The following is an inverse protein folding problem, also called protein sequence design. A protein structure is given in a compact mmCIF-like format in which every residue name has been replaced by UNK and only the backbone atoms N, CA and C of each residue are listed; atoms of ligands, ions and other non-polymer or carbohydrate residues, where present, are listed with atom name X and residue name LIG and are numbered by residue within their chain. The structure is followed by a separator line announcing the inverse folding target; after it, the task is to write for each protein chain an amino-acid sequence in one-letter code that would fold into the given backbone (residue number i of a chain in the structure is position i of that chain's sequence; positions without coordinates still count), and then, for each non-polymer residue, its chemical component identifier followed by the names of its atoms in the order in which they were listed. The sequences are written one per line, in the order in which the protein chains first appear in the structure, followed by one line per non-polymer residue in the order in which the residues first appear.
data_IF_256156321180
#
_entry.id   IF_256156321180
#
_cell.length_a   1.000
_cell.length_b   1.000
_cell.length_c   1.000
_cell.angle_alpha   90.00
_cell.angle_beta   90.00
_cell.angle_gamma   90.00
#
_symmetry.space_group_name_H-M   'P 1'
#
loop_
_entity.id
_entity.type
_entity.pdbx_description
1 polymer ?
#
# COMPACT_ATOMS: atom_id res chain seq x y z
N UNK A 1 -3.49 3.43 18.93
CA UNK A 1 -3.97 4.31 17.40
C UNK A 1 -4.44 3.90 16.38
N UNK A 2 -5.55 4.38 15.86
CA UNK A 2 -6.56 3.56 15.68
C UNK A 2 -6.70 3.30 13.89
N UNK A 3 -5.10 4.37 12.96
CA UNK A 3 -5.68 4.86 11.71
C UNK A 3 -4.96 4.09 10.56
N UNK A 4 -3.77 3.46 10.76
CA UNK A 4 -3.18 2.43 9.92
C UNK A 4 -4.25 1.38 9.31
N UNK A 5 -5.17 0.94 10.09
CA UNK A 5 -5.93 -0.27 10.12
C UNK A 5 -7.13 0.61 9.11
N UNK A 6 -7.41 2.03 9.21
CA UNK A 6 -8.33 2.52 7.99
C UNK A 6 -7.96 2.68 6.36
N UNK A 7 -6.72 3.05 6.59
CA UNK A 7 -6.00 2.94 5.25
C UNK A 7 -6.01 1.77 4.65
N UNK A 8 -5.04 0.73 5.28
CA UNK A 8 -5.42 -0.43 4.60
C UNK A 8 -6.72 -1.09 4.37
N UNK A 9 -7.78 -1.04 5.25
CA UNK A 9 -9.02 -1.70 4.90
C UNK A 9 -9.40 -0.70 3.85
N UNK A 10 -9.55 0.22 3.62
CA UNK A 10 -9.78 0.59 2.51
C UNK A 10 -9.27 0.34 0.91
N UNK A 11 -7.75 0.19 1.37
CA UNK A 11 -7.55 -0.92 0.13
C UNK A 11 -7.90 -2.27 -0.69
N UNK A 12 -8.40 -2.93 0.69
CA UNK A 12 -8.89 -3.95 1.42
C UNK A 12 -10.26 -4.35 0.68
N UNK A 13 -10.64 -3.14 0.52
CA UNK A 13 -12.04 -2.82 0.23
C UNK A 13 -12.43 -2.67 -1.23
N UNK A 14 -11.57 -1.42 -1.80
CA UNK A 14 -11.80 -0.83 -3.13
C UNK A 14 -11.05 -1.88 -3.82
N UNK A 15 -9.85 -1.84 -4.04
CA UNK A 15 -9.13 -3.24 -4.59
C UNK A 15 -9.94 -4.22 -5.58
N UNK A 16 -10.62 -5.25 -4.59
CA UNK A 16 -10.88 -5.86 -5.20
C UNK A 16 -12.79 -5.68 -5.82
N UNK A 17 -13.24 -4.95 -4.92
CA UNK A 17 -14.29 -4.45 -6.00
C UNK A 17 -14.20 -3.95 -7.33
N UNK A 18 -12.97 -3.18 -7.58
CA UNK A 18 -12.46 -2.78 -8.81
C UNK A 18 -12.35 -3.59 -9.73
N UNK A 19 -11.20 -4.95 -8.99
CA UNK A 19 -11.10 -6.14 -10.12
C UNK A 19 -12.22 -6.60 -10.67
N UNK A 20 -12.99 -7.01 -9.33
CA UNK A 20 -14.28 -7.67 -9.89
C UNK A 20 -14.83 -6.98 -10.64
N UNK A 21 -14.93 -5.82 -11.00
CA UNK A 21 -16.10 -4.59 -12.17
C UNK A 21 -15.33 -5.17 -13.17
N UNK A 22 -13.78 -4.76 -13.59
CA UNK A 22 -13.29 -4.88 -14.50
C UNK A 22 -12.68 -6.57 -15.21
N UNK A 23 -12.99 -7.29 -14.20
CA UNK A 23 -12.68 -8.71 -14.14
C UNK A 23 -11.14 -8.71 -14.74
N UNK A 24 -9.97 -7.86 -14.46
CA UNK A 24 -8.91 -8.25 -14.35
C UNK A 24 -8.07 -7.62 -12.68
N UNK A 25 -6.91 -8.49 -12.82
CA UNK A 25 -6.35 -8.29 -11.45
C UNK A 25 -5.23 -6.94 -11.33
N UNK A 26 -4.80 -6.01 -10.77
CA UNK A 26 -4.12 -5.00 -10.02
C UNK A 26 -2.51 -5.96 -9.22
N UNK A 27 -1.76 -6.19 -10.12
CA UNK A 27 -0.61 -6.56 -9.62
C UNK A 27 0.54 -6.21 -10.11
N UNK A 28 0.72 -5.90 -11.61
CA UNK A 28 1.84 -5.48 -11.83
C UNK A 28 2.62 -3.95 -11.22
N UNK A 29 2.53 -3.72 -10.10
CA UNK A 29 3.50 -2.65 -10.13
C UNK A 29 3.10 -1.44 -10.31
N UNK A 30 3.04 -0.14 -9.15
CA UNK A 30 2.35 1.16 -9.72
C UNK A 30 3.55 1.79 -10.33
N UNK A 31 4.11 2.61 -11.21
CA UNK A 31 4.36 3.52 -11.93
C UNK A 31 4.69 4.63 -11.34
N UNK A 32 6.03 5.44 -10.63
CA UNK A 32 5.87 7.03 -10.15
C UNK A 32 5.37 7.94 -10.96
N UNK A 33 5.76 7.56 -12.56
CA UNK A 33 6.10 8.30 -13.51
C UNK A 33 4.37 8.65 -14.04
N UNK A 34 3.41 7.90 -13.63
CA UNK A 34 2.29 8.27 -13.55
C UNK A 34 1.30 8.90 -12.27
N UNK A 35 2.22 8.59 -11.46
CA UNK A 35 1.82 9.63 -10.09
C UNK A 35 1.68 11.15 -10.56
N UNK A 36 0.38 11.99 -10.19
CA UNK A 36 0.06 13.26 -10.22
C UNK A 36 0.40 13.83 -9.32
N UNK A 37 -0.01 13.76 -8.21
CA UNK A 37 -0.22 14.12 -7.00
C UNK A 37 1.01 14.57 -5.88
N UNK A 38 1.40 15.04 -5.22
CA UNK A 38 2.40 14.92 -4.34
C UNK A 38 2.01 13.65 -3.74
N UNK A 39 1.19 13.45 -3.10
CA UNK A 39 0.55 12.30 -2.11
C UNK A 39 0.80 11.31 -2.46
N UNK A 40 0.75 11.15 -3.82
CA UNK A 40 1.18 9.57 -4.45
C UNK A 40 2.93 9.32 -4.58
N UNK A 41 3.51 10.90 -4.83
CA UNK A 41 4.65 10.41 -4.99
C UNK A 41 5.48 10.05 -3.26
N UNK A 42 5.17 10.67 -2.70
CA UNK A 42 5.32 10.33 -1.27
C UNK A 42 5.30 9.18 -0.64
N UNK A 43 3.70 8.79 -0.97
CA UNK A 43 3.52 7.11 -0.83
C UNK A 43 4.10 6.25 -1.20
N UNK A 44 5.29 6.63 -2.83
CA UNK A 44 5.84 5.70 -3.67
C UNK A 44 6.96 5.63 -2.76
N UNK A 45 7.51 6.77 -2.55
CA UNK A 45 9.02 6.69 -1.74
C UNK A 45 8.97 6.00 -0.50
N UNK A 46 7.97 6.07 0.38
CA UNK A 46 7.78 5.24 2.04
C UNK A 46 7.46 4.33 1.37
N UNK A 47 6.75 3.53 0.07
CA UNK A 47 6.54 2.54 0.39
C UNK A 47 7.74 1.56 -0.34
N UNK A 48 8.78 2.21 -1.11
CA UNK A 48 10.40 1.54 -1.61
C UNK A 48 11.07 1.31 -0.19
N UNK A 49 10.78 2.71 0.51
CA UNK A 49 11.90 2.41 2.05
C UNK A 49 11.55 1.34 2.75
N UNK A 50 10.26 1.32 2.78
CA UNK A 50 9.81 0.36 4.03
C UNK A 50 9.79 -1.15 3.48
N UNK A 51 9.50 -1.04 2.15
CA UNK A 51 9.92 -2.39 1.72
C UNK A 51 11.24 -2.73 1.38
N UNK A 52 12.36 -1.99 1.23
CA UNK A 52 13.92 -2.12 1.58
C UNK A 52 14.19 -2.46 3.11
N UNK A 53 13.91 -2.09 4.05
CA UNK A 53 13.31 -2.15 5.43
C UNK A 53 13.03 -3.35 5.95
N UNK A 54 11.42 -4.09 5.31
CA UNK A 54 10.78 -4.52 5.91
C UNK A 54 11.60 -6.06 5.56
N UNK A 55 11.79 -5.94 3.89
CA UNK A 55 12.62 -7.84 3.30
C UNK A 55 13.68 -8.33 3.57
N UNK A 56 14.57 -6.88 4.34
CA UNK A 56 15.95 -7.72 4.85
C UNK A 56 15.47 -8.06 6.68
N UNK A 57 14.60 -7.54 7.27
CA UNK A 57 14.38 -7.50 8.54
C UNK A 57 13.24 -8.71 8.80
N UNK A 58 12.88 -9.21 7.73
CA UNK A 58 12.13 -10.90 7.41
C UNK A 58 13.22 -11.84 7.57
N UNK A 59 14.25 -11.60 6.99
CA UNK A 59 15.58 -12.78 6.54
C UNK A 59 16.32 -12.82 7.47
N UNK A 60 16.14 -11.88 8.36
CA UNK A 60 16.95 -11.81 9.82
C UNK A 60 15.85 -12.31 11.14
N UNK A 61 14.43 -12.42 11.14
CA UNK A 61 13.72 -12.67 12.02
C UNK A 61 13.73 -11.63 13.10
N UNK A 62 13.85 -10.44 12.18
CA UNK A 62 14.01 -8.69 13.21
C UNK A 62 12.30 -8.15 13.00
N UNK A 63 11.16 -9.00 13.39
CA UNK A 63 9.79 -8.29 13.32
C UNK A 63 9.68 -7.19 13.71
N UNK A 64 10.39 -6.30 15.29
CA UNK A 64 10.20 -5.68 15.56
C UNK A 64 10.71 -3.78 14.58
N UNK A 65 11.43 -4.63 13.77
CA UNK A 65 12.35 -3.85 12.83
C UNK A 65 11.07 -3.48 11.27
N UNK A 66 10.56 -4.52 11.20
CA UNK A 66 9.43 -4.63 10.21
C UNK A 66 8.28 -3.80 10.91
N UNK A 67 7.63 -4.33 11.82
CA UNK A 67 6.54 -4.00 12.10
C UNK A 67 7.29 -2.25 12.81
N UNK A 68 8.15 -1.51 12.65
CA UNK A 68 8.82 0.08 12.80
C UNK A 68 8.71 0.60 11.31
N UNK A 69 8.82 0.01 10.11
CA UNK A 69 8.77 0.33 9.12
C UNK A 69 7.29 0.37 8.25
N UNK A 70 6.48 -0.69 8.39
CA UNK A 70 5.15 -0.63 8.80
C UNK A 70 4.17 1.26 9.29
N UNK A 71 4.88 0.83 10.50
CA UNK A 71 4.33 1.91 11.58
C UNK A 71 4.48 3.25 10.66
N UNK A 72 5.45 3.42 10.08
CA UNK A 72 5.92 4.45 8.99
C UNK A 72 4.77 4.81 7.65
N UNK A 73 4.58 4.09 7.16
CA UNK A 73 3.83 4.06 6.22
C UNK A 73 2.32 4.93 6.52
N UNK A 74 1.92 4.41 7.93
CA UNK A 74 0.46 5.16 8.47
C UNK A 74 0.25 6.45 7.72
N UNK A 75 1.43 7.32 8.50
CA UNK A 75 0.85 8.91 7.71
C UNK A 75 0.24 9.03 6.20
N UNK A 76 1.41 8.44 5.31
CA UNK A 76 1.55 8.65 3.83
C UNK A 76 -0.04 8.13 3.23
N UNK A 77 0.05 6.84 3.68
CA UNK A 77 -1.20 6.18 3.35
C UNK A 77 -2.72 7.10 3.51
N UNK A 78 -2.63 7.40 5.00
CA UNK A 78 -3.55 8.71 5.03
C UNK A 78 -3.84 9.51 4.44
N UNK A 79 -2.98 10.39 4.08
CA UNK A 79 -2.67 11.44 3.20
C UNK A 79 -3.13 11.19 1.54
N UNK A 80 -2.36 10.01 1.09
CA UNK A 80 -3.08 9.77 0.10
C UNK A 80 -4.58 9.77 -0.40
N UNK A 81 -5.26 8.94 0.84
CA UNK A 81 -6.37 8.36 0.59
C UNK A 81 -7.45 10.25 1.42
N UNK A 82 -6.46 10.73 1.84
CA UNK A 82 -7.86 12.44 2.04
C UNK A 82 -7.37 13.30 0.85
N UNK A 83 -6.25 12.93 -0.04
CA UNK A 83 -5.87 13.61 -1.19
C UNK A 83 -6.01 13.40 -2.38
N UNK A 84 -6.24 12.03 -2.56
CA UNK A 84 -6.54 11.06 -3.77
C UNK A 84 -7.65 10.67 -4.41
N UNK A 85 -8.60 10.50 -4.95
CA UNK A 85 -9.68 10.48 -5.55
C UNK A 85 -9.36 9.04 -6.49
N UNK A 86 -9.31 7.72 -5.69
CA UNK A 86 -8.86 6.59 -6.67
C UNK A 86 -9.54 6.29 -7.76
N UNK A 87 -10.52 6.25 -8.31
CA UNK A 87 -11.69 6.48 -9.03
C UNK A 87 -11.75 7.65 -9.93
N UNK A 88 -10.58 8.06 -11.00
CA UNK A 88 -10.88 9.25 -11.95
C UNK A 88 -11.27 8.81 -13.71
N UNK A 89 -11.48 9.62 -14.13
CA UNK A 89 -11.55 9.30 -15.37
C UNK A 89 -10.38 8.89 -16.49
N UNK A 90 -9.42 8.64 -15.83
CA UNK A 90 -8.33 8.61 -16.41
C UNK A 90 -7.58 7.04 -16.29
N UNK A 91 -7.80 6.70 -17.24
CA UNK A 91 -8.15 5.10 -17.15
C UNK A 91 -6.57 4.83 -16.87
N UNK A 92 -5.36 5.58 -16.91
CA UNK A 92 -4.23 5.14 -17.11
C UNK A 92 -3.81 5.31 -15.27
N UNK A 93 -4.30 6.43 -15.07
CA UNK A 93 -3.99 7.16 -13.46
C UNK A 93 -4.76 6.02 -12.84
N UNK A 94 -6.08 5.60 -13.34
CA UNK A 94 -6.91 4.99 -12.21
C UNK A 94 -5.94 3.74 -11.97
N UNK A 95 -5.85 2.84 -13.13
CA UNK A 95 -4.75 1.44 -12.97
C UNK A 95 -3.48 1.97 -12.33
N UNK A 96 -3.30 3.13 -12.14
CA UNK A 96 -1.22 3.37 -11.42
C UNK A 96 -2.20 3.68 -9.73
N UNK A 97 -3.31 4.11 -9.72
CA UNK A 97 -3.42 4.04 -7.97
C UNK A 97 -4.62 2.89 -7.79
N UNK A 98 -4.71 1.77 -8.48
CA UNK A 98 -5.11 0.56 -8.12
C UNK A 98 -4.01 -0.18 -7.64
N UNK A 99 -2.70 -0.19 -8.95
CA UNK A 99 -1.70 -1.30 -8.67
C UNK A 99 -1.35 -0.37 -7.72
N UNK A 100 -0.94 0.79 -7.19
CA UNK A 100 -0.49 1.37 -5.70
C UNK A 100 -1.39 0.70 -4.19
N UNK A 101 -2.62 0.49 -4.79
CA UNK A 101 -3.31 0.23 -3.61
C UNK A 101 -2.99 -1.71 -3.26
N UNK A 102 -2.55 -2.34 -4.20
CA UNK A 102 -2.23 -3.60 -4.43
C UNK A 102 -1.15 -3.27 -3.77
N UNK A 103 -0.26 -3.26 -4.45
CA UNK A 103 1.37 -2.67 -3.15
C UNK A 103 1.08 -2.19 -1.60
N UNK A 104 0.64 -1.78 -1.53
CA UNK A 104 0.22 -1.43 0.37
C UNK A 104 -0.36 -2.49 1.13
N UNK A 105 -1.78 -3.01 0.11
CA UNK A 105 -2.32 -4.77 0.59
C UNK A 105 -1.00 -5.36 0.41
N UNK A 106 -0.10 -5.62 -0.09
CA UNK A 106 0.60 -6.57 -0.40
C UNK A 106 1.74 -6.61 0.94
N UNK A 107 2.53 -5.41 1.07
CA UNK A 107 3.68 -4.93 1.91
C UNK A 107 2.55 -5.00 3.69
N UNK A 108 1.60 -4.89 3.65
CA UNK A 108 0.69 -5.18 5.17
C UNK A 108 0.55 -5.87 5.36
N UNK A 109 -0.43 -7.14 4.40
CA UNK A 109 -0.59 -8.78 4.14
C UNK A 109 0.75 -9.01 4.73
N UNK A 110 2.69 -9.15 3.95
CA UNK A 110 3.05 -9.94 4.39
C UNK A 110 3.50 -9.63 6.41
N UNK A 111 3.36 -8.48 6.60
CA UNK A 111 4.14 -8.00 8.04
C UNK A 111 2.51 -8.42 9.12
N UNK A 112 1.17 -8.23 8.69
CA UNK A 112 0.46 -9.14 9.02
C UNK A 112 -0.28 -10.88 9.45
N UNK A 113 0.72 -11.46 8.68
CA UNK A 113 0.78 -12.68 8.90
C UNK A 113 1.89 -13.23 9.33
N UNK A 114 3.07 -12.56 9.60
CA UNK A 114 3.83 -12.57 10.82
C UNK A 114 3.39 -12.38 12.26
N UNK A 115 2.61 -11.33 12.60
CA UNK A 115 2.21 -10.94 13.74
C UNK A 115 0.72 -11.81 14.25
N UNK A 116 0.52 -13.17 13.20
CA UNK A 116 -0.45 -14.04 13.68
C UNK A 116 0.59 -15.59 14.03
N UNK A 117 1.63 -15.41 13.96
CA UNK A 117 3.23 -16.45 13.86
C UNK A 117 3.69 -16.12 14.75
N UNK A 118 3.65 -14.96 15.46
CA UNK A 118 4.79 -14.91 17.05
C UNK A 118 3.34 -14.67 18.14
N UNK A 119 1.97 -14.98 17.93
CA UNK A 119 0.64 -14.99 18.55
C UNK A 119 0.08 -16.15 19.11
#
# INVERSE_FOLDING_TARGET
GANLLQGFKRATNILPAEEKKDGVEYSYGADIKFAETDAERDLFKVLEAAEAQITPALQTEDFAAAMSAMATLRAPIDAFFEGVQVNTDNSTVRRNRLNLLSQIRKTCSTVADLSKLEG
#
